data_IF_434965245690
#
_entry.id   IF_434965245690
#
_cell.length_a   1.000
_cell.length_b   1.000
_cell.length_c   1.000
_cell.angle_alpha   90.00
_cell.angle_beta   90.00
_cell.angle_gamma   90.00
#
_symmetry.space_group_name_H-M   'P 1'
#
loop_
_entity.id
_entity.type
_entity.pdbx_description
1 polymer ?
#
# COMPACT_ATOMS: atom_id res chain seq x y z
N UNK A 1 7.98 7.22 -25.02
CA UNK A 1 7.19 6.76 -23.30
C UNK A 1 8.58 7.26 -22.29
N UNK A 2 8.28 7.50 -21.22
CA UNK A 2 9.46 7.87 -20.14
C UNK A 2 9.42 6.37 -19.21
N UNK A 3 10.03 5.97 -18.82
CA UNK A 3 10.33 4.77 -18.41
C UNK A 3 9.74 4.87 -16.70
N UNK A 4 8.58 4.08 -16.20
CA UNK A 4 8.08 3.72 -15.22
C UNK A 4 8.57 2.62 -14.52
N UNK A 5 8.85 3.04 -12.92
CA UNK A 5 9.43 1.75 -12.21
C UNK A 5 8.56 0.84 -11.74
N UNK A 6 8.57 -0.56 -11.95
CA UNK A 6 8.01 -1.95 -11.85
C UNK A 6 6.88 -1.24 -10.55
N UNK A 7 7.25 -1.05 -9.87
CA UNK A 7 6.77 -0.81 -8.08
C UNK A 7 5.72 0.20 -8.68
N UNK A 8 5.37 0.79 -9.60
CA UNK A 8 4.10 1.91 -9.77
C UNK A 8 3.35 1.44 -10.89
N UNK A 9 4.22 1.23 -12.02
CA UNK A 9 3.10 0.23 -13.08
C UNK A 9 2.40 -0.77 -12.50
N UNK A 10 3.15 -1.72 -12.11
CA UNK A 10 2.17 -3.17 -11.27
C UNK A 10 1.68 -2.81 -9.58
N UNK A 11 1.59 -1.80 -9.65
CA UNK A 11 0.51 -1.20 -8.37
C UNK A 11 -0.77 -2.07 -8.05
N UNK A 12 -1.24 -2.99 -7.81
CA UNK A 12 -2.73 -3.33 -7.86
C UNK A 12 -3.71 -2.11 -7.58
N UNK A 13 -4.84 -2.27 -8.51
CA UNK A 13 -5.83 -1.60 -8.55
C UNK A 13 -7.28 -2.22 -8.35
N UNK A 14 -7.32 -3.33 -7.93
CA UNK A 14 -7.93 -4.38 -7.60
C UNK A 14 -8.39 -4.91 -6.41
N UNK A 15 -9.16 -5.52 -5.46
CA UNK A 15 -8.38 -6.27 -4.23
C UNK A 15 -8.57 -7.78 -4.96
N UNK A 16 -8.90 -8.35 -6.17
CA UNK A 16 -8.18 -9.63 -6.63
C UNK A 16 -6.74 -9.49 -7.61
N UNK A 17 -6.25 -8.68 -7.47
CA UNK A 17 -4.87 -8.01 -7.78
C UNK A 17 -3.63 -7.99 -6.66
N UNK A 18 -4.49 -8.16 -5.30
CA UNK A 18 -3.81 -7.90 -4.23
C UNK A 18 -3.07 -9.92 -3.82
N UNK A 19 -1.82 -10.00 -3.52
CA UNK A 19 -1.38 -10.69 -3.12
C UNK A 19 -0.94 -10.81 -1.78
N UNK A 20 -1.44 -12.59 -1.21
CA UNK A 20 -0.59 -12.73 0.31
C UNK A 20 -1.85 -12.33 1.39
N UNK A 21 -3.22 -11.35 0.77
CA UNK A 21 -4.27 -10.67 2.30
C UNK A 21 -5.25 -10.79 1.77
N UNK A 22 -5.84 -12.07 1.81
CA UNK A 22 -7.37 -12.30 1.47
C UNK A 22 -7.87 -12.34 2.56
N UNK A 23 -7.57 -12.83 3.61
CA UNK A 23 -7.81 -12.43 5.40
C UNK A 23 -8.16 -11.18 5.26
N UNK A 24 -7.84 -10.01 4.90
CA UNK A 24 -7.57 -8.80 4.74
C UNK A 24 -8.88 -8.19 3.73
N UNK A 25 -9.14 -8.84 3.19
CA UNK A 25 -9.50 -8.30 1.64
C UNK A 25 -11.28 -8.99 1.60
N UNK A 26 -11.16 -10.14 1.70
CA UNK A 26 -12.55 -10.68 2.66
C UNK A 26 -13.70 -10.05 3.54
N UNK A 27 -13.06 -9.45 4.40
CA UNK A 27 -13.60 -8.69 5.41
C UNK A 27 -13.98 -7.59 4.99
N UNK A 28 -12.96 -6.97 4.14
CA UNK A 28 -13.38 -5.25 3.31
C UNK A 28 -14.36 -5.54 2.08
N UNK A 29 -14.05 -6.68 1.43
CA UNK A 29 -15.22 -7.31 0.41
C UNK A 29 -16.83 -7.25 1.13
N UNK A 30 -16.61 -7.94 2.27
CA UNK A 30 -18.03 -8.50 2.83
C UNK A 30 -18.37 -6.66 3.52
N UNK A 31 -17.82 -6.32 3.88
CA UNK A 31 -18.35 -4.74 4.69
C UNK A 31 -18.98 -3.80 3.56
N UNK A 32 -18.04 -3.97 2.51
CA UNK A 32 -18.54 -3.05 1.38
C UNK A 32 -20.17 -3.57 0.71
N UNK A 33 -20.04 -4.93 0.49
CA UNK A 33 -21.15 -5.42 0.00
C UNK A 33 -22.68 -5.72 0.71
N UNK A 34 -23.03 -5.63 2.12
CA UNK A 34 -23.18 -4.98 3.26
C UNK A 34 -23.67 -4.08 3.86
N UNK A 35 -23.26 -2.52 2.53
CA UNK A 35 -22.98 -1.41 3.41
C UNK A 35 -22.31 -1.07 4.88
N UNK A 36 -22.02 -2.43 5.54
CA UNK A 36 -21.18 -1.80 6.83
C UNK A 36 -20.66 -1.08 7.10
N UNK A 37 -19.82 0.07 7.04
CA UNK A 37 -18.65 0.96 7.03
C UNK A 37 -18.53 1.58 8.12
N UNK A 38 -17.28 0.94 8.77
CA UNK A 38 -17.40 1.77 10.25
C UNK A 38 -16.49 3.27 9.54
N UNK A 39 -16.37 4.52 10.29
CA UNK A 39 -15.99 5.34 10.15
C UNK A 39 -14.23 5.72 10.10
N UNK A 40 -13.72 4.54 10.48
CA UNK A 40 -11.79 4.77 10.62
C UNK A 40 -11.74 3.36 10.53
N UNK A 41 -10.42 2.75 9.72
CA UNK A 41 -9.82 1.46 9.29
C UNK A 41 -8.28 2.13 10.00
N UNK A 42 -7.68 0.36 10.71
CA UNK A 42 -6.30 1.19 10.66
C UNK A 42 -5.23 -0.40 10.14
N UNK A 43 -4.67 -0.46 8.93
CA UNK A 43 -3.66 -1.28 8.53
C UNK A 43 -2.67 -0.94 9.07
N UNK A 44 -2.19 -2.39 10.09
CA UNK A 44 -1.00 -2.65 10.26
C UNK A 44 0.01 -3.55 9.70
N UNK A 45 1.25 -3.58 10.05
CA UNK A 45 2.17 -4.43 9.19
C UNK A 45 3.38 -3.94 8.15
N UNK A 46 4.59 -4.68 8.09
CA UNK A 46 5.49 -4.15 7.38
C UNK A 46 5.48 -3.42 6.62
N UNK A 47 6.86 -2.87 6.28
CA UNK A 47 6.62 -1.93 5.04
C UNK A 47 6.99 -2.67 3.52
N UNK A 48 5.89 -1.95 2.81
CA UNK A 48 6.20 -2.97 1.54
C UNK A 48 5.05 -4.01 1.34
N UNK A 49 3.72 -4.33 2.37
CA UNK A 49 2.66 -5.41 1.99
C UNK A 49 1.39 -5.14 1.47
N UNK A 50 1.48 -4.15 1.33
CA UNK A 50 0.50 -2.88 0.17
C UNK A 50 -0.70 -2.32 1.17
N UNK A 51 -0.46 -1.91 2.40
CA UNK A 51 -1.05 -1.15 3.44
C UNK A 51 -1.99 0.11 2.49
N UNK A 52 -0.93 0.84 1.81
CA UNK A 52 -1.07 2.03 1.21
C UNK A 52 -2.42 1.79 0.25
N UNK A 53 -2.08 0.41 -0.70
CA UNK A 53 -2.49 -0.14 -1.58
C UNK A 53 -3.88 -0.53 -1.71
N UNK A 54 -4.13 -0.97 -0.16
CA UNK A 54 -5.26 -1.58 -0.20
C UNK A 54 -6.35 -0.32 0.50
N UNK A 55 -5.75 0.62 0.94
CA UNK A 55 -5.94 2.02 1.05
C UNK A 55 -7.18 2.35 -0.15
N UNK A 56 -6.03 2.88 -0.95
CA UNK A 56 -6.91 3.25 -2.44
C UNK A 56 -7.56 2.69 -3.10
N UNK A 57 -7.30 1.28 -2.76
CA UNK A 57 -8.26 0.37 -3.48
C UNK A 57 -10.02 0.54 -2.66
N UNK A 58 -9.86 0.50 -1.69
CA UNK A 58 -10.64 0.69 -0.77
C UNK A 58 -11.45 2.26 -0.79
N UNK A 59 -10.56 3.22 -0.62
CA UNK A 59 -10.48 4.62 -1.02
C UNK A 59 -12.00 4.41 -2.37
N UNK A 60 -11.20 3.43 -4.01
CA UNK A 60 -12.10 3.74 -4.73
C UNK A 60 -13.16 3.23 -4.56
N UNK A 61 -13.51 1.92 -3.71
CA UNK A 61 -14.97 1.34 -3.47
C UNK A 61 -15.56 2.02 -2.77
N UNK A 62 -15.31 2.74 -2.15
CA UNK A 62 -16.31 3.64 -1.62
C UNK A 62 -16.74 5.19 -2.45
N UNK A 63 -16.00 5.17 -3.59
CA UNK A 63 -16.20 6.77 -4.60
C UNK A 63 -16.50 6.15 -5.50
N UNK A 64 -16.37 4.88 -5.90
CA UNK A 64 -16.91 4.79 -7.50
C UNK A 64 -18.10 5.10 -8.00
N UNK A 65 -18.47 5.97 -8.69
CA UNK A 65 -19.88 6.92 -10.02
C UNK A 65 -20.42 5.41 -9.64
N UNK A 66 -20.74 3.80 -10.18
CA UNK A 66 -21.23 3.39 -10.23
C UNK A 66 -22.16 2.58 -8.77
N UNK A 67 -21.29 3.40 -7.40
CA UNK A 67 -21.76 3.18 -6.38
C UNK A 67 -20.72 2.52 -4.95
N UNK A 68 -21.06 1.98 -4.03
CA UNK A 68 -20.10 1.62 -3.06
C UNK A 68 -19.86 0.46 -3.34
N UNK A 69 -19.31 -0.13 -3.80
CA UNK A 69 -18.84 -1.44 -4.37
C UNK A 69 -17.26 -2.18 -4.16
N UNK A 70 -17.59 -3.74 -3.68
CA UNK A 70 -16.18 -4.46 -3.94
C UNK A 70 -15.32 -4.46 -5.07
N UNK A 71 -15.97 -4.02 -6.65
CA UNK A 71 -15.22 -4.47 -7.44
C UNK A 71 -15.93 -2.78 -8.14
N UNK A 72 -14.83 -1.46 -8.08
CA UNK A 72 -14.71 -0.72 -8.20
C UNK A 72 -14.44 -0.58 -9.55
N UNK A 73 -15.42 0.27 -10.71
CA UNK A 73 -15.15 -0.11 -12.47
C UNK A 73 -13.87 0.35 -13.07
N UNK A 74 -12.79 0.91 -12.45
CA UNK A 74 -11.69 1.62 -12.99
C UNK A 74 -12.23 2.03 -14.19
N UNK A 75 -12.96 3.04 -14.63
CA UNK A 75 -12.89 3.55 -15.89
C UNK A 75 -13.63 4.70 -15.42
N UNK A 76 -14.38 5.18 -14.37
CA UNK A 76 -14.90 6.39 -14.03
C UNK A 76 -13.57 7.18 -13.87
N UNK A 77 -13.95 8.66 -14.10
CA UNK A 77 -13.59 9.85 -13.47
C UNK A 77 -12.98 9.65 -12.16
N UNK A 78 -13.97 8.95 -11.14
CA UNK A 78 -13.11 9.04 -9.85
C UNK A 78 -12.16 7.98 -9.66
N UNK A 79 -12.17 7.02 -10.03
CA UNK A 79 -11.56 5.55 -10.51
C UNK A 79 -9.82 6.00 -10.94
N UNK A 80 -10.00 6.56 -11.98
CA UNK A 80 -8.89 7.21 -12.84
C UNK A 80 -8.28 8.11 -12.00
N UNK A 81 -8.73 9.03 -11.82
CA UNK A 81 -7.99 9.96 -9.92
C UNK A 81 -7.65 9.43 -9.35
N UNK A 82 -7.90 8.66 -8.47
CA UNK A 82 -7.78 7.67 -7.59
C UNK A 82 -5.91 7.26 -7.95
N UNK A 83 -6.50 6.35 -9.09
CA UNK A 83 -5.29 5.43 -9.17
C UNK A 83 -4.62 6.37 -9.93
N UNK A 84 -4.32 7.61 -10.49
CA UNK A 84 -3.29 8.98 -10.70
C UNK A 84 -3.08 9.50 -9.52
N UNK A 85 -3.60 9.74 -8.35
CA UNK A 85 -3.59 10.32 -6.86
C UNK A 85 -3.31 12.01 -7.32
N UNK A 86 -4.79 12.35 -8.22
CA UNK A 86 -5.45 13.21 -8.43
C UNK A 86 -6.86 13.58 -7.69
N UNK A 87 -7.35 12.89 -7.19
CA UNK A 87 -8.40 12.37 -6.55
C UNK A 87 -8.72 13.59 -5.44
N UNK A 88 -9.41 15.06 -5.75
CA UNK A 88 -9.82 15.86 -4.58
C UNK A 88 -10.39 15.37 -3.07
N UNK A 89 -11.23 14.27 -3.01
CA UNK A 89 -11.66 13.86 -1.85
C UNK A 89 -10.65 12.56 -1.17
N UNK A 90 -9.82 12.01 -1.81
CA UNK A 90 -8.63 11.29 -0.86
C UNK A 90 -7.36 12.32 -0.72
N UNK A 91 -7.64 12.47 0.52
CA UNK A 91 -6.53 13.53 0.90
C UNK A 91 -5.22 12.52 1.65
N UNK A 92 -4.29 12.36 1.34
CA UNK A 92 -3.18 11.14 1.20
C UNK A 92 -2.06 12.09 2.25
N UNK A 93 -1.98 11.68 3.63
CA UNK A 93 -1.22 12.33 4.57
C UNK A 93 -0.26 11.01 4.70
N UNK A 94 1.70 11.83 4.50
CA UNK A 94 2.22 10.62 5.09
C UNK A 94 2.83 11.99 6.16
N UNK A 95 2.81 10.75 7.41
CA UNK A 95 3.18 11.75 8.74
C UNK A 95 4.31 11.68 8.89
N UNK A 96 5.25 10.76 8.30
CA UNK A 96 6.82 10.38 8.12
C UNK A 96 7.61 11.71 7.31
N UNK A 97 6.84 12.47 6.40
CA UNK A 97 7.01 13.40 5.91
C UNK A 97 7.19 14.94 6.78
N UNK A 98 8.62 15.51 7.00
CA UNK A 98 8.48 16.86 7.83
C UNK A 98 8.27 18.05 7.36
N UNK A 99 7.64 17.76 6.10
CA UNK A 99 7.25 19.14 5.58
C UNK A 99 5.73 19.56 6.08
N UNK A 100 5.41 18.63 6.18
CA UNK A 100 3.41 18.33 6.82
C UNK A 100 2.71 18.62 7.69
N UNK A 101 4.18 18.03 9.16
CA UNK A 101 3.41 18.18 10.60
C UNK A 101 2.84 19.09 10.96
N UNK A 102 2.40 20.57 10.79
CA UNK A 102 1.95 21.72 11.17
C UNK A 102 1.02 21.71 10.25
N UNK A 103 1.13 21.42 8.92
CA UNK A 103 -0.12 21.10 7.59
C UNK A 103 -1.32 19.96 8.11
N UNK A 104 -1.13 18.69 8.51
CA UNK A 104 -1.78 17.72 9.05
C UNK A 104 -3.01 18.32 10.34
N UNK A 105 -2.85 18.97 10.97
CA UNK A 105 -3.62 19.86 11.75
C UNK A 105 -5.06 20.69 11.54
N UNK A 106 -4.15 21.40 10.72
CA UNK A 106 -5.27 22.47 9.40
C UNK A 106 -5.93 21.43 8.62
N UNK A 107 -5.28 20.33 8.05
CA UNK A 107 -6.17 19.22 7.24
C UNK A 107 -7.54 18.88 8.36
N UNK A 108 -6.94 17.72 9.54
CA UNK A 108 -7.97 17.39 10.21
C UNK A 108 -8.78 18.46 10.90
N UNK A 109 -8.28 20.12 10.61
CA UNK A 109 -9.40 20.95 11.58
C UNK A 109 -10.75 20.88 10.44
N UNK A 110 -10.30 20.88 9.40
CA UNK A 110 -11.15 21.17 7.80
C UNK A 110 -11.92 19.82 7.47
N UNK A 111 -12.07 18.66 8.66
CA UNK A 111 -12.74 17.43 8.24
C UNK A 111 -14.33 17.52 7.83
N UNK A 112 -14.85 18.27 8.55
CA UNK A 112 -16.44 19.35 8.72
C UNK A 112 -17.17 19.27 7.34
N UNK A 113 -16.05 19.71 6.33
CA UNK A 113 -16.59 19.91 4.98
C UNK A 113 -16.82 19.00 4.31
N UNK A 114 -18.32 18.87 3.36
CA UNK A 114 -18.58 17.32 2.91
C UNK A 114 -17.89 17.56 1.98
N UNK A 115 -17.71 15.86 0.91
CA UNK A 115 -16.93 16.15 0.03
C UNK A 115 -16.88 16.61 -1.48
N UNK A 116 -16.30 17.17 -2.15
CA UNK A 116 -16.77 17.85 -3.67
C UNK A 116 -16.73 17.27 -4.48
N UNK A 117 -16.62 15.72 -4.89
CA UNK A 117 -16.57 15.20 -5.90
C UNK A 117 -17.29 13.91 -5.53
N UNK A 118 -16.67 13.24 -4.96
CA UNK A 118 -16.91 12.00 -3.90
C UNK A 118 -18.03 11.69 -3.09
N UNK A 119 -18.30 10.45 -2.91
CA UNK A 119 -19.81 10.46 -1.94
C UNK A 119 -19.11 9.88 -0.47
N UNK A 120 -17.72 10.05 -0.38
CA UNK A 120 -16.87 9.98 1.18
C UNK A 120 -15.70 10.72 0.86
N UNK A 121 -15.00 11.85 1.72
CA UNK A 121 -13.99 12.34 1.97
C UNK A 121 -13.22 11.42 2.74
N UNK A 122 -11.97 10.75 1.79
CA UNK A 122 -11.30 9.61 2.72
C UNK A 122 -9.92 10.37 2.91
N UNK A 123 -9.44 10.11 4.01
CA UNK A 123 -8.38 10.46 5.12
C UNK A 123 -7.48 9.65 5.26
N UNK A 124 -6.60 9.28 3.96
CA UNK A 124 -5.20 8.45 4.48
C UNK A 124 -4.26 9.01 4.87
N UNK A 125 -3.96 8.64 6.44
CA UNK A 125 -3.01 9.13 7.27
C UNK A 125 -1.43 7.71 6.98
N UNK A 126 -0.79 8.20 6.19
CA UNK A 126 0.41 6.99 5.88
C UNK A 126 1.66 6.94 7.16
N UNK A 127 2.32 6.03 8.16
CA UNK A 127 3.10 6.29 9.27
C UNK A 127 2.00 7.25 10.41
N UNK A 128 1.12 6.81 10.64
CA UNK A 128 0.19 7.29 11.54
C UNK A 128 1.08 7.83 12.74
N UNK A 129 1.84 6.43 13.19
CA UNK A 129 2.53 6.66 14.66
C UNK A 129 3.59 7.97 14.27
N UNK A 130 3.48 8.68 13.39
CA UNK A 130 4.99 9.29 13.13
C UNK A 130 4.04 10.91 13.62
N UNK A 131 2.49 11.02 13.80
CA UNK A 131 2.18 12.31 13.59
C UNK A 131 2.37 13.28 14.88
N UNK A 132 2.45 14.40 15.21
CA UNK A 132 2.71 15.08 16.19
C UNK A 132 1.57 15.35 17.40
N UNK A 133 2.11 15.76 18.77
CA UNK A 133 0.94 15.30 19.76
C UNK A 133 -0.19 16.01 19.17
N UNK A 134 -0.35 17.19 18.73
CA UNK A 134 -0.70 18.20 18.33
C UNK A 134 -2.34 17.52 17.21
N UNK A 135 -1.54 17.07 15.95
CA UNK A 135 -2.18 16.59 15.05
C UNK A 135 -2.93 15.07 15.56
N UNK A 136 -2.38 14.66 16.94
CA UNK A 136 -3.08 13.17 17.12
C UNK A 136 -4.25 13.53 17.95
N UNK A 137 -4.31 14.89 18.73
CA UNK A 137 -5.68 15.20 19.68
C UNK A 137 -6.63 15.93 18.70
N UNK A 138 -6.35 16.37 17.59
CA UNK A 138 -7.34 16.57 16.53
C UNK A 138 -7.98 15.26 15.62
N UNK A 139 -6.75 14.04 15.41
CA UNK A 139 -7.63 13.16 15.04
C UNK A 139 -8.79 12.45 15.88
N UNK A 140 -8.16 12.15 16.83
CA UNK A 140 -9.01 11.39 18.16
C UNK A 140 -10.41 12.68 18.28
N UNK A 141 -10.15 13.67 18.30
CA UNK A 141 -11.17 14.58 18.26
C UNK A 141 -12.53 14.06 17.02
N UNK A 142 -12.14 14.03 16.34
CA UNK A 142 -12.64 13.60 14.98
C UNK A 142 -13.07 12.19 15.08
N UNK A 143 -12.23 11.37 15.55
CA UNK A 143 -12.38 9.98 15.88
C UNK A 143 -13.72 9.83 17.07
N UNK A 144 -13.83 10.24 17.50
CA UNK A 144 -15.29 10.35 18.79
C UNK A 144 -16.11 10.85 18.04
N UNK A 145 -16.36 11.62 17.55
CA UNK A 145 -17.41 12.62 16.42
C UNK A 145 -17.23 12.74 15.01
N UNK A 146 -17.10 11.70 14.27
CA UNK A 146 -17.28 11.36 13.03
C UNK A 146 -18.11 11.61 12.67
N UNK A 147 -18.07 12.88 11.40
CA UNK A 147 -18.91 13.59 10.30
C UNK A 147 -19.17 12.24 9.33
N UNK A 148 -20.27 12.40 8.60
CA UNK A 148 -20.77 11.19 8.21
C UNK A 148 -20.43 10.23 7.05
N UNK A 149 -20.05 11.24 5.92
CA UNK A 149 -19.30 11.43 5.14
C UNK A 149 -17.83 11.25 5.07
N UNK A 150 -17.09 10.93 6.11
CA UNK A 150 -15.90 10.88 6.05
C UNK A 150 -15.07 9.81 6.99
N UNK A 151 -14.52 9.23 6.43
CA UNK A 151 -14.14 8.11 6.33
C UNK A 151 -12.10 8.30 6.48
N UNK A 152 -11.85 7.45 7.93
CA UNK A 152 -10.03 7.33 8.23
C UNK A 152 -9.52 5.57 7.57
N UNK A 153 -8.66 6.23 6.64
CA UNK A 153 -7.89 4.87 6.55
C UNK A 153 -6.37 5.50 7.12
N UNK A 154 -6.04 4.78 8.36
CA UNK A 154 -4.64 4.92 8.79
C UNK A 154 -3.85 3.79 8.56
N UNK A 155 -2.18 3.79 8.29
CA UNK A 155 -2.04 3.12 8.04
C UNK A 155 -0.34 2.89 9.26
N UNK A 156 -0.24 1.79 9.54
CA UNK A 156 1.56 1.98 9.97
C UNK A 156 2.02 0.64 10.38
N UNK A 157 3.38 0.74 10.65
CA UNK A 157 4.68 -0.25 10.36
C UNK A 157 4.66 -0.02 12.16
N UNK A 158 4.11 0.44 12.93
CA UNK A 158 4.49 0.34 14.31
C UNK A 158 3.45 0.52 14.93
N UNK A 159 2.47 -0.36 15.43
CA UNK A 159 1.12 -0.25 15.81
C UNK A 159 1.45 0.02 17.36
N UNK A 160 2.18 -0.59 18.20
CA UNK A 160 2.70 -0.33 19.51
C UNK A 160 3.12 1.33 20.25
N UNK A 161 3.29 1.96 18.94
CA UNK A 161 3.68 3.69 19.41
C UNK A 161 2.19 4.28 19.03
N UNK A 162 1.18 3.70 18.73
CA UNK A 162 -0.16 4.30 18.91
C UNK A 162 -0.90 4.17 19.83
N UNK A 163 -1.75 5.48 20.41
CA UNK A 163 -2.42 5.38 21.89
C UNK A 163 -3.72 4.35 21.67
N UNK A 164 -4.03 3.60 22.80
CA UNK A 164 -5.31 2.92 22.69
C UNK A 164 -6.47 3.77 22.34
N UNK A 165 -6.45 4.95 22.76
CA UNK A 165 -7.58 5.56 22.72
C UNK A 165 -8.07 5.61 21.22
N UNK A 166 -6.88 5.55 20.40
CA UNK A 166 -6.97 5.40 18.79
C UNK A 166 -7.21 3.93 18.33
N UNK A 167 -6.71 3.17 18.90
CA UNK A 167 -6.94 1.82 18.73
C UNK A 167 -8.44 1.20 18.78
N UNK A 168 -8.75 1.77 19.89
CA UNK A 168 -10.28 1.30 20.59
C UNK A 168 -11.30 1.84 19.21
N UNK A 169 -10.88 2.78 18.26
CA UNK A 169 -11.96 3.54 17.33
C UNK A 169 -11.72 3.08 16.38
N UNK A 170 -10.92 2.31 15.94
CA UNK A 170 -10.90 1.71 14.81
C UNK A 170 -10.81 0.29 14.26
N UNK A 171 -11.41 -0.10 13.24
CA UNK A 171 -11.15 -1.37 12.76
C UNK A 171 -9.61 -2.06 12.16
N UNK A 172 -9.07 -2.90 12.89
CA UNK A 172 -7.82 -2.76 12.85
C UNK A 172 -7.49 -4.23 12.31
N UNK A 173 -6.84 -4.08 11.11
CA UNK A 173 -6.24 -5.31 10.09
C UNK A 173 -4.92 -5.57 9.88
N UNK A 174 -4.21 -6.52 10.36
CA UNK A 174 -3.04 -6.58 10.51
C UNK A 174 -2.35 -7.13 8.65
N UNK A 175 -1.80 -6.79 8.07
CA UNK A 175 -1.06 -7.31 6.42
C UNK A 175 0.12 -8.30 7.01
N UNK A 176 -0.13 -9.36 6.53
CA UNK A 176 1.70 -10.41 6.68
C UNK A 176 2.03 -10.04 5.65
N UNK A 177 3.82 -10.07 5.53
CA UNK A 177 4.72 -10.31 5.43
C UNK A 177 4.54 -11.34 4.42
N UNK A 178 4.56 -11.15 2.94
CA UNK A 178 4.57 -11.94 1.68
C UNK A 178 5.65 -13.03 2.22
N UNK A 179 4.96 -14.67 1.52
CA UNK A 179 6.22 -15.11 1.40
C UNK A 179 6.71 -14.85 0.41
N UNK A 180 8.36 -16.35 0.16
CA UNK A 180 8.68 -16.27 -0.99
C UNK A 180 8.31 -16.58 -1.72
N UNK A 181 7.62 -17.80 -1.84
CA UNK A 181 7.15 -18.07 -2.89
C UNK A 181 5.95 -17.18 -3.67
N UNK A 182 5.13 -16.66 -2.78
CA UNK A 182 3.93 -15.21 -3.20
C UNK A 182 5.03 -14.60 -4.18
N UNK A 183 6.23 -13.83 -3.67
CA UNK A 183 6.90 -13.11 -4.31
C UNK A 183 7.56 -13.50 -5.69
N UNK A 184 7.87 -14.82 -5.67
CA UNK A 184 8.44 -15.34 -6.59
C UNK A 184 7.29 -15.34 -7.92
N UNK A 185 6.10 -15.98 -7.18
CA UNK A 185 5.12 -16.15 -8.55
C UNK A 185 4.44 -14.62 -8.91
N UNK A 186 4.34 -13.36 -8.21
CA UNK A 186 4.58 -12.29 -8.57
C UNK A 186 5.21 -11.86 -10.13
N UNK A 187 6.53 -12.15 -9.51
CA UNK A 187 7.94 -11.67 -10.28
C UNK A 187 7.45 -12.09 -11.46
N UNK A 188 7.66 -13.61 -10.94
CA UNK A 188 7.37 -14.35 -12.93
C UNK A 188 6.00 -13.79 -13.72
N UNK A 189 5.13 -13.33 -12.94
CA UNK A 189 3.62 -12.90 -13.83
C UNK A 189 4.19 -11.74 -14.58
N UNK A 190 4.53 -10.87 -13.76
CA UNK A 190 5.25 -9.44 -14.15
C UNK A 190 6.23 -9.16 -14.84
N UNK A 191 7.31 -10.16 -15.33
CA UNK A 191 8.22 -10.10 -16.08
C UNK A 191 8.01 -11.02 -17.52
N UNK A 192 7.01 -11.87 -17.31
CA UNK A 192 6.22 -12.06 -18.36
C UNK A 192 5.68 -11.16 -19.34
N UNK A 193 5.13 -10.75 -18.44
CA UNK A 193 4.34 -9.56 -18.87
C UNK A 193 5.09 -8.29 -19.60
N UNK A 194 6.24 -8.35 -18.90
CA UNK A 194 7.22 -7.12 -19.57
C UNK A 194 7.86 -7.78 -20.36
N UNK A 195 7.93 -9.00 -20.87
CA UNK A 195 8.79 -9.88 -22.09
C UNK A 195 10.32 -9.63 -21.46
N UNK A 196 10.54 -9.71 -20.70
CA UNK A 196 11.96 -9.98 -19.71
C UNK A 196 11.90 -11.44 -20.01
N UNK A 197 13.47 -11.48 -19.71
CA UNK A 197 14.04 -13.11 -19.94
C UNK A 197 14.65 -12.80 -18.28
N UNK A 198 14.44 -14.24 -17.92
CA UNK A 198 14.77 -14.34 -16.35
C UNK A 198 15.24 -15.64 -16.64
N UNK A 199 15.77 -15.99 -15.35
CA UNK A 199 16.39 -17.37 -14.55
C UNK A 199 15.19 -17.44 -13.45
N UNK A 200 14.62 -18.70 -13.48
CA UNK A 200 14.13 -18.89 -11.74
C UNK A 200 14.74 -18.80 -10.64
N UNK A 201 15.96 -19.40 -10.71
CA UNK A 201 16.56 -19.37 -9.46
C UNK A 201 17.16 -17.59 -9.05
N UNK A 202 17.60 -16.97 -10.17
CA UNK A 202 17.31 -15.36 -10.00
C UNK A 202 16.29 -14.64 -9.30
N UNK A 203 14.86 -14.96 -9.72
CA UNK A 203 14.08 -14.78 -9.07
C UNK A 203 13.74 -15.16 -7.61
N UNK A 204 14.09 -16.31 -7.05
CA UNK A 204 13.95 -16.85 -6.15
C UNK A 204 14.99 -16.23 -4.98
N UNK A 205 16.27 -15.43 -5.46
CA UNK A 205 17.03 -14.83 -5.02
C UNK A 205 16.56 -13.40 -4.47
N UNK A 206 15.89 -12.88 -5.50
CA UNK A 206 15.39 -11.58 -5.55
C UNK A 206 13.99 -11.80 -4.08
N UNK A 207 13.25 -12.60 -4.32
CA UNK A 207 12.12 -12.92 -3.48
C UNK A 207 12.66 -13.18 -1.68
N UNK A 208 13.54 -13.42 -2.06
CA UNK A 208 14.45 -14.08 -0.56
C UNK A 208 14.62 -12.94 -0.28
N UNK A 209 15.21 -11.98 -0.72
CA UNK A 209 15.88 -10.52 -0.31
C UNK A 209 15.12 -9.75 -0.03
N UNK A 210 14.05 -9.70 -0.31
CA UNK A 210 12.83 -8.97 -0.44
C UNK A 210 11.89 -8.72 0.70
N UNK A 211 12.65 -10.23 1.79
CA UNK A 211 12.16 -9.86 3.20
C UNK A 211 10.64 -9.66 3.62
N UNK A 212 9.77 -10.26 2.57
CA UNK A 212 8.16 -10.00 2.37
C UNK A 212 7.96 -8.95 2.22
N UNK A 213 8.30 -7.78 1.54
CA UNK A 213 8.20 -6.63 0.27
C UNK A 213 7.89 -6.74 -0.75
N UNK A 214 6.71 -6.88 -1.41
CA UNK A 214 6.32 -6.66 -2.91
C UNK A 214 7.16 -5.31 -3.44
N UNK A 215 6.93 -4.73 -2.51
CA UNK A 215 7.47 -3.13 -2.93
C UNK A 215 9.08 -3.40 -3.02
N UNK A 216 9.68 -3.86 -2.40
CA UNK A 216 11.27 -3.90 -2.45
C UNK A 216 11.29 -5.07 -3.15
N UNK A 217 11.20 -6.07 -3.40
CA UNK A 217 11.11 -7.14 -4.41
C UNK A 217 11.42 -6.41 -6.10
N UNK A 218 10.28 -5.42 -6.20
CA UNK A 218 10.12 -4.68 -7.12
C UNK A 218 10.80 -3.42 -7.62
N UNK A 219 11.55 -3.19 -6.40
CA UNK A 219 12.51 -2.54 -6.51
C UNK A 219 13.45 -3.39 -6.74
N UNK A 220 13.97 -4.14 -6.47
CA UNK A 220 15.33 -4.76 -5.92
C UNK A 220 15.22 -5.64 -8.09
N UNK A 221 13.92 -5.73 -8.51
CA UNK A 221 14.28 -6.63 -10.17
C UNK A 221 14.67 -5.42 -10.92
N UNK A 222 14.03 -4.07 -10.57
CA UNK A 222 14.20 -2.84 -11.54
C UNK A 222 15.87 -2.58 -11.75
N UNK A 223 16.29 -3.27 -10.14
CA UNK A 223 18.05 -2.93 -10.46
C UNK A 223 18.69 -4.33 -11.37
N UNK A 224 18.01 -5.30 -11.04
CA UNK A 224 19.04 -6.51 -11.51
C UNK A 224 18.29 -6.22 -13.43
N UNK A 225 16.85 -5.77 -13.68
CA UNK A 225 17.04 -5.52 -15.11
C UNK A 225 17.74 -4.40 -15.67
N UNK A 226 18.56 -3.42 -14.96
CA UNK A 226 19.51 -2.30 -15.73
C UNK A 226 20.73 -3.01 -15.21
N UNK A 227 21.31 -3.77 -14.42
CA UNK A 227 22.58 -4.37 -14.18
C UNK A 227 22.63 -5.29 -15.40
N UNK A 228 21.45 -6.31 -15.65
CA UNK A 228 21.18 -7.61 -16.48
C UNK A 228 21.30 -6.85 -18.23
N UNK A 229 21.26 -5.61 -18.48
CA UNK A 229 21.10 -5.29 -20.04
C UNK A 229 19.38 -5.50 -20.40
N UNK A 230 18.54 -5.81 -19.33
CA UNK A 230 17.37 -6.06 -19.81
C UNK A 230 17.27 -7.53 -19.84
N UNK A 231 18.13 -8.56 -19.07
CA UNK A 231 17.86 -10.02 -18.62
C UNK A 231 18.59 -10.07 -16.97
N UNK A 232 17.45 -10.98 -16.57
CA UNK A 232 18.06 -11.45 -14.95
C UNK A 232 18.29 -12.60 -15.32
N UNK A 233 19.73 -12.88 -14.73
CA UNK A 233 20.95 -13.44 -14.63
C UNK A 233 21.02 -13.90 -13.48
N UNK A 234 21.29 -15.01 -12.91
CA UNK A 234 21.87 -15.80 -11.43
C UNK A 234 22.65 -14.81 -11.11
N UNK A 235 24.16 -14.74 -11.83
CA UNK A 235 25.26 -14.07 -11.51
C UNK A 235 25.26 -12.38 -11.34
N UNK A 236 24.03 -11.99 -11.88
CA UNK A 236 24.46 -10.65 -11.85
C UNK A 236 23.64 -10.20 -10.30
N UNK A 237 22.52 -10.71 -9.93
CA UNK A 237 21.63 -10.93 -9.23
C UNK A 237 22.43 -10.96 -7.91
N UNK A 238 23.20 -12.36 -7.65
CA UNK A 238 24.47 -12.33 -6.58
C UNK A 238 25.17 -11.54 -6.49
N UNK A 239 25.72 -10.84 -7.44
CA UNK A 239 26.99 -9.86 -7.66
C UNK A 239 25.87 -8.13 -6.99
N UNK A 240 25.13 -8.13 -7.28
CA UNK A 240 24.00 -6.75 -7.11
C UNK A 240 23.85 -7.00 -5.40
N UNK A 241 23.40 -8.31 -4.83
CA UNK A 241 22.95 -8.27 -3.30
C UNK A 241 24.39 -8.50 -2.35
N UNK A 242 25.45 -8.33 -3.00
CA UNK A 242 26.89 -8.39 -2.39
C UNK A 242 26.92 -9.86 -1.64
N UNK A 243 26.77 -11.01 -2.34
CA UNK A 243 26.59 -12.37 -2.16
C UNK A 243 28.64 -12.83 -2.51
N UNK A 244 29.10 -12.98 -1.27
CA UNK A 244 30.41 -13.44 -1.15
C UNK A 244 30.33 -15.11 -1.93
N UNK A 245 31.04 -15.39 -3.19
CA UNK A 245 30.75 -16.48 -3.73
C UNK A 245 31.09 -17.70 -2.64
N UNK A 246 29.91 -18.33 -1.88
CA UNK A 246 30.40 -19.29 -1.12
C UNK A 246 31.37 -21.00 -1.37
N UNK A 247 32.22 -19.86 -3.12
CA UNK A 247 32.74 -21.17 -3.44
C UNK A 247 33.78 -21.46 -2.52
N UNK A 248 34.36 -20.08 -1.78
CA UNK A 248 35.50 -20.07 -1.40
C UNK A 248 35.68 -20.45 0.16
N UNK A 249 34.16 -20.50 0.76
CA UNK A 249 34.28 -21.03 2.20
C UNK A 249 34.18 -22.37 2.31
N UNK A 250 34.26 -23.18 1.54
CA UNK A 250 34.40 -24.71 1.70
C UNK A 250 35.80 -25.74 1.57
N UNK A 251 36.60 -24.64 0.94
CA UNK A 251 38.34 -24.86 0.73
C UNK A 251 39.34 -24.07 1.96
N UNK A 252 38.90 -24.15 3.13
CA UNK A 252 39.86 -24.35 4.33
C UNK A 252 39.51 -25.64 5.45
#
# INVERSE_FOLDING_TARGET
>A
MSYQVLARKWRPKTFQELVGQQHVVSVLVNALNQQRLHHAYLFTGTRGVGKTTIARIFAKSLNCQQGVTSEPCGQCDVCTDIDEGRFVDLIEIDAASRTKVDDTREILDNVQYAPTGGRYKVYLIDEVHMLSRSSFNALLKTLEEPPEHVKFILATTDPQKLPVTVLSRCLQFHLKALTVAQIAQQLEIILRAEQIEFEPMAINLLAKAARGSMRDSLSLTDQAIAQGQGHIQLVNVQQMLGGVDHHWVYKL
#
